data_IF_078450245947
#
_entry.id   IF_078450245947
#
_cell.length_a   1.000
_cell.length_b   1.000
_cell.length_c   1.000
_cell.angle_alpha   90.00
_cell.angle_beta   90.00
_cell.angle_gamma   90.00
#
_symmetry.space_group_name_H-M   'P 1'
#
loop_
_entity.id
_entity.type
_entity.pdbx_description
1 polymer ?
#
# COMPACT_ATOMS: atom_id res chain seq x y z
N UNK A 1 -10.98 -1.30 13.92
CA UNK A 1 -9.56 -2.60 13.27
C UNK A 1 -8.74 -1.91 11.97
N UNK A 2 -7.74 -2.22 11.79
CA UNK A 2 -6.43 -1.86 10.71
C UNK A 2 -7.26 -1.52 9.14
N UNK A 3 -7.88 -3.23 9.19
CA UNK A 3 -8.40 -3.38 8.16
C UNK A 3 -9.87 -2.48 7.51
N UNK A 4 -10.50 -2.31 8.72
CA UNK A 4 -11.56 -1.08 8.26
C UNK A 4 -10.84 0.35 8.35
N UNK A 5 -10.03 0.50 8.43
CA UNK A 5 -9.11 1.61 8.40
C UNK A 5 -8.55 2.11 7.09
N UNK A 6 -8.34 0.37 6.79
CA UNK A 6 -7.82 0.16 5.08
C UNK A 6 -8.87 0.90 4.36
N UNK A 7 -9.84 -0.15 4.79
CA UNK A 7 -10.94 -0.59 3.25
C UNK A 7 -11.34 0.81 2.05
N UNK A 8 -11.69 1.68 3.27
CA UNK A 8 -12.13 3.07 2.19
C UNK A 8 -11.01 3.38 1.09
N UNK A 9 -9.70 3.43 1.18
CA UNK A 9 -8.62 3.54 0.42
C UNK A 9 -8.23 2.16 -0.46
N UNK A 10 -8.30 0.82 -0.13
CA UNK A 10 -8.08 -0.21 -1.07
C UNK A 10 -9.38 0.08 -2.46
N UNK A 11 -10.88 0.11 -1.69
CA UNK A 11 -11.68 0.52 -2.44
C UNK A 11 -11.73 1.66 -3.41
N UNK A 12 -11.23 2.70 -3.77
CA UNK A 12 -10.81 3.93 -4.14
C UNK A 12 -9.64 3.12 -5.38
N UNK A 13 -9.09 2.29 -4.48
CA UNK A 13 -7.16 2.06 -5.54
C UNK A 13 -8.03 0.80 -6.91
N UNK A 14 -9.48 0.43 -5.95
CA UNK A 14 -10.14 -0.64 -6.84
C UNK A 14 -10.83 -0.08 -7.98
N UNK A 15 -11.17 0.85 -7.73
CA UNK A 15 -11.85 1.95 -8.80
C UNK A 15 -11.49 2.61 -9.97
N UNK A 16 -10.10 3.12 -9.80
CA UNK A 16 -8.98 3.33 -10.18
C UNK A 16 -8.30 2.41 -11.44
N UNK A 17 -8.74 1.16 -11.37
CA UNK A 17 -8.55 -0.18 -12.20
C UNK A 17 -9.57 -0.60 -13.18
N UNK A 18 -10.65 -0.23 -12.05
CA UNK A 18 -12.04 -0.36 -12.68
C UNK A 18 -12.31 0.81 -13.86
N UNK A 19 -11.86 1.59 -13.82
CA UNK A 19 -11.76 2.85 -14.63
C UNK A 19 -10.30 2.62 -16.02
N UNK A 20 -9.47 1.46 -15.84
CA UNK A 20 -8.27 1.32 -16.08
C UNK A 20 -7.45 3.01 -16.12
N UNK A 21 -7.42 3.23 -15.09
CA UNK A 21 -6.60 4.88 -14.86
C UNK A 21 -5.43 4.01 -13.75
N UNK A 22 -4.50 3.78 -15.09
CA UNK A 22 -3.59 2.73 -14.06
C UNK A 22 -2.15 3.46 -13.50
N UNK A 23 -2.32 4.40 -13.91
CA UNK A 23 -1.14 5.71 -13.45
C UNK A 23 -1.63 6.18 -11.86
N UNK A 24 -2.81 6.50 -11.66
CA UNK A 24 -3.78 7.23 -10.99
C UNK A 24 -3.43 5.77 -10.00
N UNK A 25 -3.62 4.58 -10.00
CA UNK A 25 -4.25 3.49 -9.23
C UNK A 25 -2.49 3.34 -8.46
N UNK A 26 -1.20 3.24 -9.51
CA UNK A 26 -0.13 2.95 -9.06
C UNK A 26 0.68 4.23 -8.08
N UNK A 27 0.19 5.60 -8.60
CA UNK A 27 0.61 6.79 -7.38
C UNK A 27 -0.11 6.40 -6.11
N UNK A 28 -1.55 6.48 -6.18
CA UNK A 28 -2.36 6.15 -4.89
C UNK A 28 -1.92 4.82 -4.51
N UNK A 29 -1.32 3.78 -4.69
CA UNK A 29 -0.99 2.52 -4.12
C UNK A 29 0.52 2.83 -3.46
N UNK A 30 1.17 3.87 -4.11
CA UNK A 30 2.52 4.32 -3.26
C UNK A 30 2.02 5.54 -1.99
N UNK A 31 0.93 6.14 -1.79
CA UNK A 31 0.35 6.73 -0.78
C UNK A 31 0.22 5.56 0.48
N UNK A 32 -0.83 4.65 -0.26
CA UNK A 32 -1.13 3.82 0.89
C UNK A 32 -0.39 2.85 1.76
N UNK A 33 0.88 2.48 0.77
CA UNK A 33 2.34 1.90 1.23
C UNK A 33 3.11 3.21 2.10
N UNK A 34 3.20 3.91 1.99
CA UNK A 34 3.73 5.06 2.52
C UNK A 34 3.18 5.35 3.54
N UNK A 35 1.96 5.30 4.09
CA UNK A 35 0.98 5.93 5.10
C UNK A 35 1.37 4.65 6.54
N UNK A 36 1.59 3.46 5.58
CA UNK A 36 1.27 1.74 6.61
C UNK A 36 2.48 1.95 6.86
N UNK A 37 3.89 1.80 5.93
CA UNK A 37 5.04 1.91 6.82
C UNK A 37 5.16 3.28 7.63
N UNK A 38 4.71 4.54 7.27
CA UNK A 38 5.00 5.65 8.80
C UNK A 38 4.63 5.17 9.71
N UNK A 39 3.17 4.81 9.55
CA UNK A 39 2.85 4.23 10.96
C UNK A 39 3.28 3.26 11.23
N UNK A 40 3.82 1.94 10.55
CA UNK A 40 4.96 0.77 11.21
C UNK A 40 6.07 1.72 11.93
N UNK A 41 6.66 2.81 12.02
CA UNK A 41 7.79 3.06 12.20
C UNK A 41 7.98 4.21 13.40
N UNK A 42 6.81 4.99 13.09
CA UNK A 42 6.30 6.18 14.09
C UNK A 42 5.22 5.96 15.00
N UNK A 43 4.02 5.67 14.74
CA UNK A 43 2.95 5.54 15.80
C UNK A 43 3.70 4.73 16.83
N UNK A 44 2.94 5.65 18.07
CA UNK A 44 3.10 4.69 19.55
C UNK A 44 1.74 4.76 20.24
N UNK A 45 0.99 4.08 19.31
CA UNK A 45 -0.16 3.85 19.92
C UNK A 45 -0.75 2.62 20.44
N UNK A 46 -1.09 2.47 21.43
CA UNK A 46 -1.62 0.99 21.72
C UNK A 46 -1.54 0.41 21.12
N UNK A 47 -2.91 0.28 20.01
CA UNK A 47 -3.00 -0.83 19.06
C UNK A 47 -1.46 -1.10 18.06
N UNK A 48 -0.69 -0.17 17.88
CA UNK A 48 0.79 -0.79 17.64
C UNK A 48 1.54 -2.02 18.70
N UNK A 49 1.13 -1.67 19.86
CA UNK A 49 1.71 -2.45 20.71
C UNK A 49 0.87 -3.74 20.83
N UNK A 50 -0.41 -3.67 19.85
CA UNK A 50 -1.45 -5.02 20.44
C UNK A 50 -0.80 -5.78 18.98
N UNK A 51 -0.85 -5.18 17.80
CA UNK A 51 -0.67 -5.85 16.77
C UNK A 51 0.32 -5.19 16.02
N UNK A 52 1.90 -5.71 16.65
CA UNK A 52 3.31 -5.07 16.08
C UNK A 52 3.24 -5.47 14.29
N UNK A 53 2.92 -6.66 14.10
CA UNK A 53 3.17 -7.25 12.95
C UNK A 53 2.50 -6.77 11.61
N UNK A 54 1.11 -6.30 12.27
CA UNK A 54 0.18 -5.93 11.34
C UNK A 54 0.30 -4.80 10.11
N UNK A 55 1.32 -3.99 10.57
CA UNK A 55 2.10 -2.75 9.63
C UNK A 55 2.42 -3.68 8.55
N UNK A 56 2.85 -4.12 8.73
CA UNK A 56 3.85 -5.06 7.60
C UNK A 56 3.28 -6.02 7.22
N UNK A 57 2.40 -6.90 7.54
CA UNK A 57 1.22 -8.12 6.72
C UNK A 57 0.35 -7.17 6.08
N UNK A 58 -0.21 -6.03 6.20
CA UNK A 58 -0.79 -4.85 5.30
C UNK A 58 -0.23 -4.33 4.42
N UNK A 59 0.91 -3.90 4.42
CA UNK A 59 1.65 -3.48 3.41
C UNK A 59 1.82 -4.45 2.63
N UNK A 60 2.53 -5.70 2.88
CA UNK A 60 2.50 -6.73 1.72
C UNK A 60 1.11 -7.39 1.10
N UNK A 61 0.05 -7.62 1.81
CA UNK A 61 -1.30 -8.10 0.69
C UNK A 61 -1.44 -7.04 -0.19
N UNK A 62 -1.04 -5.29 0.39
CA UNK A 62 -2.10 -4.02 -0.43
C UNK A 62 -0.78 -4.19 -1.45
N UNK A 63 0.23 -4.71 -1.58
CA UNK A 63 1.48 -4.87 -3.13
C UNK A 63 1.09 -5.51 -3.51
N UNK A 64 0.57 -6.92 -2.90
CA UNK A 64 1.06 -7.93 -3.52
C UNK A 64 -0.54 -8.03 -4.45
N UNK A 65 -1.70 -7.21 -3.86
CA UNK A 65 -2.94 -6.95 -4.65
C UNK A 65 -2.96 -6.27 -5.78
N UNK A 66 -2.58 -5.24 -5.56
CA UNK A 66 -1.63 -4.11 -6.29
C UNK A 66 -0.86 -4.98 -7.52
N UNK A 67 -0.54 -5.38 -7.32
CA UNK A 67 0.59 -6.49 -8.49
C UNK A 67 -0.20 -7.17 -9.66
N UNK A 68 -0.98 -8.19 -8.82
CA UNK A 68 -1.87 -8.93 -9.46
C UNK A 68 -2.68 -7.97 -10.44
N UNK A 69 -3.41 -7.15 -9.97
CA UNK A 69 -4.07 -6.23 -10.51
C UNK A 69 -3.41 -5.25 -11.65
N UNK A 70 -2.30 -4.80 -11.34
CA UNK A 70 -1.48 -4.11 -12.75
C UNK A 70 -0.78 -5.24 -13.65
N UNK A 71 -1.42 -4.84 -15.03
CA UNK A 71 -0.67 -5.36 -15.74
C UNK A 71 0.85 -5.32 -16.64
N UNK A 72 1.00 -3.86 -16.15
CA UNK A 72 2.28 -2.59 -16.76
C UNK A 72 3.63 -3.25 -16.38
N UNK A 73 4.45 -3.62 -16.77
CA UNK A 73 5.77 -4.05 -16.46
C UNK A 73 6.61 -2.73 -15.74
N UNK A 74 6.60 -1.56 -16.56
CA UNK A 74 6.95 0.01 -16.25
C UNK A 74 6.75 -0.17 -14.68
N UNK A 75 5.48 -0.15 -14.79
CA UNK A 75 4.84 0.51 -13.72
C UNK A 75 5.16 -0.24 -12.11
N UNK A 76 5.26 -1.88 -12.58
CA UNK A 76 5.94 -2.31 -11.54
C UNK A 76 7.17 -2.31 -10.93
N UNK A 77 7.96 -1.92 -12.35
CA UNK A 77 9.75 -1.46 -11.55
C UNK A 77 9.17 -0.22 -11.16
N UNK A 78 8.64 1.27 -11.43
CA UNK A 78 8.95 2.40 -11.11
C UNK A 78 8.37 2.02 -9.04
N UNK A 79 7.25 0.84 -9.20
CA UNK A 79 6.73 0.25 -7.80
C UNK A 79 7.58 0.12 -7.13
N UNK A 80 9.19 -0.75 -7.21
CA UNK A 80 10.30 -1.55 -6.73
C UNK A 80 11.03 -0.64 -6.39
N UNK A 81 11.38 0.41 -7.52
CA UNK A 81 12.04 1.61 -7.16
C UNK A 81 11.47 2.13 -5.79
N UNK A 82 10.93 3.13 -5.98
CA UNK A 82 9.68 3.35 -4.62
C UNK A 82 10.19 2.96 -3.76
N UNK A 83 9.84 1.59 -3.76
CA UNK A 83 10.34 1.02 -1.84
C UNK A 83 11.34 0.77 -2.04
N UNK A 84 12.37 0.41 -2.60
CA UNK A 84 13.77 0.17 -2.33
C UNK A 84 14.24 1.54 -2.16
N UNK A 85 14.08 3.10 -2.83
CA UNK A 85 14.86 3.70 -2.02
C UNK A 85 14.06 4.96 -1.63
N UNK A 86 12.77 4.61 -1.51
CA UNK A 86 11.50 5.58 -0.60
C UNK A 86 11.22 5.11 0.49
N UNK A 87 11.19 3.97 0.95
CA UNK A 87 10.72 3.01 1.92
C UNK A 87 11.96 2.57 2.78
N UNK A 88 12.79 2.73 1.85
CA UNK A 88 14.06 1.22 2.30
C UNK A 88 14.04 0.37 2.48
N UNK A 89 12.59 -0.80 1.82
CA UNK A 89 12.59 -1.94 2.14
C UNK A 89 12.97 -2.69 0.87
#
# INVERSE_FOLDING_TARGET
MFEEALEPFTNELNRYFELSLENEAKKYCMGILKGIDQFGKESTSQFKDWAEDAPDEFFERVLDDWKRACKNPEHIQEMEDFIERGLGK
#
